data_IF_119881915581
#
_entry.id   IF_119881915581
#
_cell.length_a   1.000
_cell.length_b   1.000
_cell.length_c   1.000
_cell.angle_alpha   90.00
_cell.angle_beta   90.00
_cell.angle_gamma   90.00
#
_symmetry.space_group_name_H-M   'P 1'
#
loop_
_entity.id
_entity.type
_entity.pdbx_description
1 polymer ?
#
# COMPACT_ATOMS: atom_id res chain seq x y z
N UNK A 1 1.43 1.73 65.79
CA UNK A 1 0.85 -0.07 64.71
C UNK A 1 2.30 -0.06 64.02
N UNK A 2 3.32 -0.64 64.38
CA UNK A 2 4.74 -1.00 64.65
C UNK A 2 4.81 -1.87 63.21
N UNK A 3 5.26 -1.81 61.86
CA UNK A 3 5.93 -2.73 61.02
C UNK A 3 6.73 -3.22 61.62
N UNK A 4 6.80 -4.97 62.14
CA UNK A 4 7.25 -5.67 61.95
C UNK A 4 8.11 -6.47 60.55
N UNK A 5 9.56 -5.90 61.22
CA UNK A 5 10.35 -6.09 59.59
C UNK A 5 11.23 -7.21 60.19
N UNK A 6 10.70 -8.82 58.95
CA UNK A 6 11.14 -9.60 59.01
C UNK A 6 12.84 -9.61 58.81
N UNK A 7 13.99 -9.52 59.01
CA UNK A 7 15.26 -9.93 58.40
C UNK A 7 14.96 -11.59 58.12
N UNK A 8 14.78 -12.10 56.90
CA UNK A 8 15.56 -13.71 56.77
C UNK A 8 16.25 -13.78 55.59
N UNK A 9 16.72 -15.35 56.17
CA UNK A 9 18.35 -15.39 55.40
C UNK A 9 18.10 -15.99 54.18
N UNK A 10 17.89 -15.68 52.89
CA UNK A 10 17.80 -16.67 51.94
C UNK A 10 18.84 -17.61 51.56
N UNK A 11 18.66 -18.98 51.59
CA UNK A 11 20.32 -19.98 51.60
C UNK A 11 20.12 -20.85 50.24
N UNK A 12 19.12 -19.97 48.94
CA UNK A 12 18.63 -21.09 48.02
C UNK A 12 19.48 -19.99 46.38
N UNK A 13 19.46 -20.71 45.70
CA UNK A 13 19.77 -19.63 44.22
C UNK A 13 18.25 -19.24 44.02
N UNK A 14 18.30 -18.03 43.60
CA UNK A 14 17.14 -17.94 43.08
C UNK A 14 17.61 -17.71 41.73
N UNK A 15 16.61 -17.86 40.57
CA UNK A 15 16.74 -18.10 39.32
C UNK A 15 15.53 -17.25 38.67
N UNK A 16 15.41 -16.56 37.93
CA UNK A 16 14.20 -16.17 37.00
C UNK A 16 13.91 -16.66 35.66
N UNK A 17 13.02 -17.92 35.78
CA UNK A 17 12.48 -17.80 34.47
C UNK A 17 11.31 -17.62 33.72
N UNK A 18 11.61 -16.81 32.64
CA UNK A 18 10.32 -16.48 31.89
C UNK A 18 9.08 -17.83 31.00
N UNK A 19 8.20 -17.49 31.99
CA UNK A 19 6.80 -18.40 31.86
C UNK A 19 5.62 -17.26 31.05
N UNK A 20 5.67 -16.24 30.97
CA UNK A 20 4.40 -15.35 30.32
C UNK A 20 3.96 -15.58 29.58
N UNK A 21 4.27 -16.20 28.27
CA UNK A 21 4.13 -16.76 27.10
C UNK A 21 3.54 -15.38 26.26
N UNK A 22 3.88 -13.65 26.71
CA UNK A 22 3.77 -13.03 25.73
C UNK A 22 4.95 -12.67 24.02
N UNK A 23 4.73 -12.17 23.51
CA UNK A 23 5.02 -11.91 22.39
C UNK A 23 6.41 -11.10 22.54
N UNK A 24 7.55 -11.51 21.87
CA UNK A 24 8.53 -10.47 21.96
C UNK A 24 8.93 -9.71 20.90
N UNK A 25 9.65 -8.72 21.03
CA UNK A 25 10.22 -7.48 20.12
C UNK A 25 10.16 -7.86 18.57
N UNK A 26 10.79 -9.07 18.85
CA UNK A 26 11.32 -9.51 17.27
C UNK A 26 9.64 -10.04 16.63
N UNK A 27 9.17 -10.63 17.40
CA UNK A 27 7.75 -10.90 16.97
C UNK A 27 6.69 -9.80 16.48
N UNK A 28 6.49 -9.00 17.42
CA UNK A 28 5.61 -7.87 17.31
C UNK A 28 6.17 -7.10 16.56
N UNK A 29 7.50 -6.79 15.80
CA UNK A 29 8.05 -5.91 14.74
C UNK A 29 7.44 -6.69 13.81
N UNK A 30 7.64 -7.95 13.16
CA UNK A 30 7.33 -9.00 12.53
C UNK A 30 5.43 -8.67 12.28
N UNK A 31 5.02 -8.86 12.92
CA UNK A 31 3.53 -8.56 12.81
C UNK A 31 3.19 -7.37 12.33
N UNK A 32 3.52 -6.25 12.62
CA UNK A 32 3.41 -5.28 12.63
C UNK A 32 3.43 -4.90 10.72
N UNK A 33 4.77 -5.38 10.88
CA UNK A 33 5.07 -5.49 9.08
C UNK A 33 4.05 -6.08 8.24
N UNK A 34 3.60 -7.03 9.01
CA UNK A 34 2.48 -8.05 7.74
C UNK A 34 1.10 -7.23 8.25
N UNK A 35 0.75 -6.67 9.13
CA UNK A 35 -0.56 -5.97 9.42
C UNK A 35 -0.88 -4.33 8.47
N UNK A 36 0.22 -4.09 8.46
CA UNK A 36 0.18 -2.68 7.68
C UNK A 36 -0.30 -1.63 8.56
N UNK A 37 -0.74 -1.51 9.79
CA UNK A 37 -1.64 -0.49 9.68
C UNK A 37 -1.68 1.17 9.83
N UNK A 38 -3.00 1.24 9.66
CA UNK A 38 -2.60 3.30 8.77
C UNK A 38 -2.82 3.43 10.23
N UNK A 39 -3.01 3.41 11.46
CA UNK A 39 -2.85 4.25 12.79
C UNK A 39 -2.42 2.96 13.78
N UNK A 40 -1.47 3.57 14.66
CA UNK A 40 -1.30 2.40 16.00
C UNK A 40 -1.22 3.35 16.83
N UNK A 41 -1.67 2.46 17.98
CA UNK A 41 -1.61 3.25 19.56
C UNK A 41 -0.76 1.94 20.40
N UNK A 42 0.14 2.36 20.98
CA UNK A 42 0.80 1.83 22.11
C UNK A 42 0.28 2.13 23.11
N UNK A 43 -0.08 0.86 23.80
CA UNK A 43 0.16 0.99 25.39
C UNK A 43 0.28 -0.49 25.72
N UNK A 44 0.38 -0.21 27.53
CA UNK A 44 1.10 -1.17 28.54
C UNK A 44 2.33 -0.79 28.17
N UNK A 45 3.19 -0.46 28.61
CA UNK A 45 5.03 -0.87 28.62
C UNK A 45 5.98 -0.29 29.69
N UNK A 46 6.76 -1.03 29.77
CA UNK A 46 7.87 0.85 30.13
C UNK A 46 7.72 2.19 29.33
N UNK A 47 8.16 3.08 29.53
CA UNK A 47 8.37 4.13 28.26
C UNK A 47 9.48 3.85 27.73
N UNK A 48 10.39 3.18 28.10
CA UNK A 48 11.86 3.12 27.11
C UNK A 48 11.26 1.92 26.26
N UNK A 49 10.72 1.20 26.49
CA UNK A 49 10.54 -0.32 25.48
C UNK A 49 9.21 0.50 24.62
N UNK A 50 8.25 1.14 25.13
CA UNK A 50 7.03 2.22 23.99
C UNK A 50 8.05 2.62 22.80
N UNK A 51 8.66 3.95 23.75
CA UNK A 51 9.62 5.07 22.75
C UNK A 51 10.75 3.80 21.50
N UNK A 52 10.93 3.00 22.12
CA UNK A 52 11.57 2.44 21.11
C UNK A 52 10.92 1.69 20.28
N UNK A 53 10.03 1.18 20.40
CA UNK A 53 8.79 0.63 19.52
C UNK A 53 8.48 1.25 18.43
N UNK A 54 7.87 2.69 18.81
CA UNK A 54 7.17 3.88 18.70
C UNK A 54 8.15 4.27 17.53
N UNK A 55 9.39 4.45 17.80
CA UNK A 55 10.28 4.66 16.51
C UNK A 55 10.91 3.75 15.47
N UNK A 56 10.61 2.62 16.09
CA UNK A 56 10.70 1.32 15.17
C UNK A 56 9.32 2.07 13.84
N UNK A 57 8.05 1.74 14.54
CA UNK A 57 6.93 1.66 13.97
C UNK A 57 7.01 3.10 13.01
N UNK A 58 7.26 4.13 13.21
CA UNK A 58 7.45 5.25 12.93
C UNK A 58 8.31 5.00 11.20
N UNK A 59 9.38 4.80 11.66
CA UNK A 59 10.19 4.46 10.38
C UNK A 59 9.79 3.19 9.41
N UNK A 60 9.26 2.53 9.94
CA UNK A 60 9.10 1.42 9.16
C UNK A 60 7.47 0.69 9.11
N UNK A 61 7.13 1.10 9.25
CA UNK A 61 5.59 0.35 9.72
C UNK A 61 4.40 1.64 9.12
N UNK A 62 4.02 2.71 9.72
CA UNK A 62 3.54 3.70 9.43
C UNK A 62 3.74 5.19 9.92
N UNK A 63 2.77 5.97 9.58
CA UNK A 63 3.04 7.38 9.86
C UNK A 63 2.53 7.94 11.11
N UNK A 64 1.65 7.37 11.72
CA UNK A 64 0.35 7.87 12.86
C UNK A 64 0.96 6.93 13.84
N UNK A 65 1.73 6.50 15.09
CA UNK A 65 2.45 6.14 15.93
C UNK A 65 2.21 6.87 17.32
N UNK A 66 0.97 6.44 18.17
CA UNK A 66 0.66 7.19 19.47
C UNK A 66 1.30 5.90 20.45
N UNK A 67 1.77 6.53 22.11
CA UNK A 67 1.81 6.49 22.67
C UNK A 67 1.83 6.94 24.14
N UNK A 68 0.47 6.93 24.48
CA UNK A 68 -0.13 8.28 25.05
C UNK A 68 0.37 7.31 27.11
N UNK A 69 0.50 8.21 27.34
CA UNK A 69 0.66 8.27 29.51
C UNK A 69 -0.45 7.92 29.40
N UNK A 70 -0.14 7.18 31.16
CA UNK A 70 -1.46 7.35 31.79
C UNK A 70 -2.50 8.22 32.03
N UNK A 71 -3.63 8.51 32.05
CA UNK A 71 -4.71 9.41 32.27
C UNK A 71 -4.61 10.40 30.87
N UNK A 72 -3.69 9.84 29.87
CA UNK A 72 -3.94 11.26 28.61
C UNK A 72 -4.71 10.39 27.90
N UNK A 73 -5.22 11.03 27.06
CA UNK A 73 -6.50 10.80 26.01
C UNK A 73 -6.31 11.38 24.44
N UNK A 74 -5.95 10.29 23.66
CA UNK A 74 -5.72 10.57 22.51
C UNK A 74 -7.11 10.92 21.61
N UNK A 75 -7.24 11.66 20.91
CA UNK A 75 -7.97 11.34 19.39
C UNK A 75 -7.63 10.58 18.66
N UNK A 76 -8.18 8.90 17.84
CA UNK A 76 -7.63 8.94 17.19
C UNK A 76 -8.54 8.70 15.41
N UNK A 77 -9.64 9.80 15.66
CA UNK A 77 -10.48 9.80 14.93
C UNK A 77 -10.41 10.14 13.21
N UNK A 78 -10.29 9.77 12.33
CA UNK A 78 -10.33 9.66 11.03
C UNK A 78 -11.36 9.93 10.49
N UNK A 79 -11.50 11.26 9.90
CA UNK A 79 -12.51 12.12 9.25
C UNK A 79 -12.66 11.41 7.54
N UNK A 80 -13.20 10.03 7.94
CA UNK A 80 -13.38 9.17 6.58
C UNK A 80 -15.43 8.99 6.92
N UNK A 81 -15.36 10.11 5.79
CA UNK A 81 -17.01 10.10 5.28
C UNK A 81 -17.29 8.66 4.45
N UNK A 82 -18.01 7.72 5.03
CA UNK A 82 -17.71 6.45 4.37
C UNK A 82 -19.71 6.63 3.93
N UNK A 83 -19.80 6.65 2.56
CA UNK A 83 -21.17 6.94 1.97
C UNK A 83 -21.45 5.61 1.59
N UNK A 84 -22.45 4.90 1.90
CA UNK A 84 -23.06 3.81 0.40
C UNK A 84 -23.95 4.12 -0.46
N UNK A 85 -23.37 4.02 -1.75
CA UNK A 85 -24.42 4.52 -2.69
C UNK A 85 -24.32 2.71 -3.38
N UNK A 86 -25.76 3.22 -4.13
CA UNK A 86 -25.87 1.84 -5.37
C UNK A 86 -25.07 2.54 -6.36
N UNK A 87 -24.49 1.46 -7.50
CA UNK A 87 -24.32 1.43 -8.35
C UNK A 87 -25.57 1.28 -9.64
N UNK A 88 -26.42 2.52 -10.19
CA UNK A 88 -26.87 2.09 -11.15
C UNK A 88 -26.87 0.75 -12.36
N UNK A 89 -27.53 -0.05 -12.46
CA UNK A 89 -27.40 -0.71 -13.54
C UNK A 89 -27.08 -0.29 -15.15
N UNK A 90 -27.38 0.89 -15.40
CA UNK A 90 -27.32 1.68 -16.61
C UNK A 90 -25.55 1.82 -16.07
N UNK A 91 -25.61 2.06 -15.33
CA UNK A 91 -23.74 2.74 -15.29
C UNK A 91 -22.85 1.41 -15.20
N UNK A 92 -23.43 0.46 -14.33
CA UNK A 92 -23.00 -1.45 -14.34
C UNK A 92 -22.51 -1.70 -15.74
N UNK A 93 -23.52 -1.64 -17.05
CA UNK A 93 -23.55 -1.75 -18.01
C UNK A 93 -22.01 -1.40 -18.83
N UNK A 94 -22.06 0.13 -18.78
CA UNK A 94 -21.01 0.64 -19.59
C UNK A 94 -19.62 0.67 -18.88
N UNK A 95 -19.09 0.01 -17.66
CA UNK A 95 -18.32 0.14 -16.67
C UNK A 95 -17.23 -0.89 -17.72
N UNK A 96 -16.18 -0.69 -18.15
CA UNK A 96 -15.19 -1.80 -18.49
C UNK A 96 -14.19 -2.37 -17.72
N UNK A 97 -14.41 -3.19 -17.09
CA UNK A 97 -13.82 -4.29 -16.38
C UNK A 97 -12.52 -5.18 -16.96
N UNK A 98 -11.58 -4.26 -16.45
CA UNK A 98 -10.04 -5.60 -16.93
C UNK A 98 -9.98 -6.07 -15.58
N UNK A 99 -9.22 -7.08 -15.66
CA UNK A 99 -8.92 -8.43 -14.92
C UNK A 99 -7.22 -7.61 -14.59
N UNK A 100 -7.12 -7.97 -13.23
CA UNK A 100 -5.97 -7.51 -12.50
C UNK A 100 -5.13 -8.89 -11.56
N UNK A 101 -4.52 -10.16 -12.16
CA UNK A 101 -4.97 -11.37 -11.41
C UNK A 101 -6.05 -12.00 -10.81
N UNK A 102 -6.57 -11.89 -9.67
CA UNK A 102 -7.64 -12.25 -9.09
C UNK A 102 -8.92 -11.02 -9.17
N UNK A 103 -8.63 -9.90 -9.18
CA UNK A 103 -9.12 -8.35 -8.99
C UNK A 103 -9.52 -8.29 -10.26
N UNK A 104 -11.00 -7.49 -10.72
CA UNK A 104 -11.10 -6.60 -11.62
C UNK A 104 -11.01 -5.04 -11.03
N UNK A 105 -10.47 -4.23 -12.17
CA UNK A 105 -10.71 -2.70 -11.82
C UNK A 105 -11.17 -2.03 -13.21
N UNK A 106 -11.48 -0.74 -13.24
CA UNK A 106 -12.05 -0.12 -13.88
C UNK A 106 -12.43 0.82 -13.52
N UNK A 107 -12.26 2.04 -14.36
CA UNK A 107 -12.49 3.86 -14.23
C UNK A 107 -13.99 3.82 -13.96
N UNK A 108 -14.57 4.45 -13.48
CA UNK A 108 -16.07 4.82 -13.28
C UNK A 108 -16.34 6.33 -12.61
N UNK A 109 -17.02 6.97 -13.69
CA UNK A 109 -17.12 8.57 -14.02
C UNK A 109 -18.69 8.44 -13.87
N UNK A 110 -19.69 8.90 -12.61
CA UNK A 110 -20.45 9.23 -12.59
C UNK A 110 -21.60 10.19 -11.56
N UNK A 111 -22.55 10.72 -11.87
CA UNK A 111 -23.34 11.55 -11.01
C UNK A 111 -24.27 10.89 -9.92
N UNK A 112 -24.22 11.62 -8.73
CA UNK A 112 -24.64 11.32 -7.36
C UNK A 112 -26.07 11.69 -7.61
N UNK A 113 -27.13 10.56 -8.17
CA UNK A 113 -28.51 11.02 -7.67
C UNK A 113 -28.99 10.20 -6.89
N UNK A 114 -30.57 10.13 -6.46
CA UNK A 114 -31.59 10.00 -5.67
C UNK A 114 -32.05 8.89 -6.46
N UNK A 115 -32.64 7.49 -5.56
CA UNK A 115 -33.49 6.81 -6.04
C UNK A 115 -34.98 6.73 -5.55
N UNK A 116 -35.82 6.77 -6.06
CA UNK A 116 -37.45 6.44 -5.85
C UNK A 116 -37.30 6.35 -4.10
N UNK A 117 -36.73 5.69 -3.48
CA UNK A 117 -36.13 5.01 -2.06
C UNK A 117 -35.59 6.08 -1.54
N UNK A 118 -35.27 6.70 -2.00
CA UNK A 118 -34.33 7.91 -1.02
C UNK A 118 -32.82 7.02 -0.81
N UNK A 119 -32.18 6.36 -1.89
CA UNK A 119 -30.81 5.63 -1.32
C UNK A 119 -30.11 6.29 -2.69
N UNK A 120 -28.88 7.29 -2.27
CA UNK A 120 -28.17 8.06 -2.84
C UNK A 120 -27.58 6.72 -4.30
N UNK A 121 -27.72 7.14 -5.18
CA UNK A 121 -27.25 6.20 -6.69
C UNK A 121 -25.89 6.89 -7.33
N UNK A 122 -25.34 6.03 -8.18
CA UNK A 122 -24.46 6.65 -8.99
C UNK A 122 -25.19 6.64 -10.32
N UNK A 123 -25.66 7.35 -11.50
CA UNK A 123 -25.55 7.60 -12.54
C UNK A 123 -24.68 7.56 -13.54
N UNK A 124 -24.55 7.33 -14.70
CA UNK A 124 -24.22 7.35 -16.01
C UNK A 124 -24.32 9.23 -16.39
N UNK A 125 -22.77 9.57 -16.23
CA UNK A 125 -22.55 10.79 -16.37
C UNK A 125 -23.24 10.70 -18.26
N UNK A 126 -24.09 12.71 -17.93
CA UNK A 126 -24.43 12.70 -19.85
C UNK A 126 -23.32 13.64 -20.58
N UNK A 127 -22.75 13.93 -19.82
CA UNK A 127 -21.54 14.43 -21.00
C UNK A 127 -20.37 13.71 -21.33
N UNK A 128 -19.31 14.21 -21.79
CA UNK A 128 -18.10 13.35 -22.41
C UNK A 128 -17.32 12.86 -21.56
N UNK A 129 -17.24 12.12 -20.62
CA UNK A 129 -15.66 11.62 -19.65
C UNK A 129 -14.77 12.39 -20.51
N UNK A 130 -14.21 13.17 -19.03
CA UNK A 130 -13.15 13.42 -19.46
C UNK A 130 -12.32 12.81 -19.20
N UNK A 131 -11.06 12.97 -20.55
CA UNK A 131 -9.47 11.55 -20.58
C UNK A 131 -9.01 11.35 -19.35
N UNK A 132 -9.23 9.75 -18.46
CA UNK A 132 -8.41 9.87 -17.40
C UNK A 132 -7.02 9.61 -17.57
N UNK A 133 -6.08 10.79 -16.58
CA UNK A 133 -5.39 10.48 -16.47
C UNK A 133 -4.38 8.97 -16.52
N UNK A 134 -3.27 8.18 -17.12
CA UNK A 134 -2.85 6.94 -16.97
C UNK A 134 -2.51 6.52 -15.63
N UNK A 135 -2.87 5.61 -14.48
CA UNK A 135 -2.62 5.28 -13.70
C UNK A 135 -2.36 3.58 -13.65
N UNK A 136 -0.90 3.40 -13.65
CA UNK A 136 -0.69 1.88 -12.91
C UNK A 136 -1.00 1.59 -12.05
N UNK A 137 -1.86 0.21 -12.16
CA UNK A 137 -2.42 -0.04 -11.19
C UNK A 137 -1.35 -2.00 -10.78
N UNK A 138 -0.65 -1.54 -9.80
CA UNK A 138 0.01 -3.18 -9.11
C UNK A 138 1.74 -2.51 -9.35
N UNK A 139 2.84 -3.64 -9.23
CA UNK A 139 3.90 -3.63 -9.02
C UNK A 139 4.55 -3.86 -10.19
N UNK A 140 5.07 -3.10 -11.23
CA UNK A 140 6.39 -3.24 -12.00
C UNK A 140 7.29 -3.24 -12.00
N UNK A 141 7.98 -4.92 -11.78
CA UNK A 141 9.14 -5.34 -11.64
C UNK A 141 9.72 -5.10 -12.92
N UNK A 142 10.62 -4.23 -13.52
CA UNK A 142 11.18 -4.18 -14.96
C UNK A 142 11.89 -5.45 -15.27
N UNK A 143 12.58 -6.22 -14.23
CA UNK A 143 12.55 -7.64 -14.38
C UNK A 143 12.17 -8.51 -15.03
N UNK A 144 11.06 -8.31 -14.88
CA UNK A 144 10.19 -9.90 -15.17
C UNK A 144 9.23 -9.48 -16.36
N UNK A 145 9.07 -7.66 -17.09
CA UNK A 145 9.18 -7.38 -18.10
C UNK A 145 10.21 -7.84 -18.87
N UNK A 146 11.40 -7.26 -18.72
CA UNK A 146 12.60 -7.61 -19.63
C UNK A 146 12.13 -9.06 -20.22
N UNK A 147 11.83 -10.19 -19.56
CA UNK A 147 12.08 -11.31 -19.34
C UNK A 147 10.77 -11.59 -20.32
N UNK A 148 9.46 -10.92 -20.62
CA UNK A 148 8.25 -11.18 -20.94
C UNK A 148 8.75 -10.72 -22.78
N UNK A 149 9.72 -9.35 -22.72
CA UNK A 149 9.27 -9.12 -24.06
C UNK A 149 10.64 -9.65 -24.82
N UNK A 150 11.43 -10.38 -23.97
CA UNK A 150 12.92 -10.86 -24.68
C UNK A 150 11.91 -12.23 -25.14
N UNK A 151 11.38 -13.06 -24.73
CA UNK A 151 10.68 -14.13 -25.04
C UNK A 151 9.43 -13.45 -26.47
N UNK A 152 8.99 -12.40 -26.44
CA UNK A 152 8.60 -11.41 -27.97
C UNK A 152 9.22 -11.37 -29.07
N UNK A 153 10.08 -11.43 -28.54
CA UNK A 153 11.35 -11.43 -29.79
C UNK A 153 12.23 -10.18 -29.53
N UNK A 154 11.30 -9.21 -28.48
CA UNK A 154 12.07 -8.30 -28.51
C UNK A 154 13.91 -7.53 -27.89
N UNK A 155 14.39 -7.30 -28.55
CA UNK A 155 15.91 -7.50 -27.77
C UNK A 155 15.98 -6.28 -26.83
N UNK A 156 16.21 -6.96 -25.24
CA UNK A 156 16.07 -6.14 -23.89
C UNK A 156 17.42 -6.33 -23.33
N UNK A 157 18.05 -4.65 -23.11
CA UNK A 157 19.09 -4.33 -22.18
C UNK A 157 18.58 -3.37 -21.02
N UNK A 158 19.29 -3.71 -19.82
CA UNK A 158 18.81 -3.35 -18.55
C UNK A 158 20.25 -2.18 -18.87
N UNK A 159 20.22 -0.80 -18.54
CA UNK A 159 21.07 0.05 -18.60
C UNK A 159 20.53 1.50 -17.92
N UNK A 160 21.48 1.75 -16.97
CA UNK A 160 21.46 3.22 -15.70
C UNK A 160 20.44 3.18 -15.21
N UNK A 161 19.89 1.66 -14.83
CA UNK A 161 17.95 1.72 -14.24
C UNK A 161 17.22 1.81 -15.15
N UNK A 162 16.97 1.62 -16.43
CA UNK A 162 16.01 1.78 -17.49
C UNK A 162 16.02 0.47 -18.39
N UNK A 163 14.99 0.12 -19.15
CA UNK A 163 14.61 -1.02 -19.78
C UNK A 163 14.98 -0.07 -21.07
N UNK A 164 16.60 -0.78 -22.08
CA UNK A 164 16.58 -0.56 -23.51
C UNK A 164 16.17 -1.48 -24.29
N UNK A 165 14.75 -1.19 -25.06
CA UNK A 165 13.94 -2.19 -25.90
C UNK A 165 14.12 -2.11 -27.30
N UNK A 166 15.24 -2.55 -28.17
CA UNK A 166 15.52 -2.50 -29.62
C UNK A 166 16.76 -1.05 -29.29
N UNK A 167 16.85 -0.69 -30.22
CA UNK A 167 17.55 0.40 -30.80
C UNK A 167 17.36 1.76 -30.25
N UNK A 168 16.06 2.18 -30.06
CA UNK A 168 15.74 3.43 -30.15
C UNK A 168 14.78 3.66 -28.85
N UNK A 169 13.84 2.59 -27.93
CA UNK A 169 12.62 2.56 -26.88
C UNK A 169 13.80 2.46 -25.73
N UNK A 170 12.97 3.26 -24.58
CA UNK A 170 13.65 3.01 -23.40
C UNK A 170 12.79 3.41 -22.63
N UNK A 171 12.11 2.40 -21.77
CA UNK A 171 11.05 2.00 -20.52
C UNK A 171 11.79 3.07 -19.14
N UNK A 172 11.63 3.42 -18.55
CA UNK A 172 11.90 3.64 -17.00
C UNK A 172 11.20 4.21 -16.12
N UNK A 173 10.83 3.59 -15.11
CA UNK A 173 9.93 3.47 -14.10
C UNK A 173 10.69 4.84 -13.21
N UNK A 174 9.78 5.73 -13.24
CA UNK A 174 9.61 7.43 -12.48
C UNK A 174 9.28 7.03 -10.84
N UNK A 175 9.58 6.85 -10.31
CA UNK A 175 8.94 6.77 -8.66
C UNK A 175 10.17 7.23 -7.66
N UNK A 176 9.68 8.09 -6.39
CA UNK A 176 10.16 8.71 -5.93
C UNK A 176 11.00 7.63 -5.22
N UNK A 177 12.49 7.75 -5.20
CA UNK A 177 13.40 7.25 -4.93
C UNK A 177 13.71 6.69 -2.97
N UNK A 178 12.88 7.37 -2.92
CA UNK A 178 13.02 7.82 -1.18
C UNK A 178 11.77 6.69 -0.43
N UNK A 179 10.60 6.31 -1.01
CA UNK A 179 10.34 5.31 -0.10
C UNK A 179 10.50 3.54 -0.52
N UNK A 180 11.77 2.92 -0.30
CA UNK A 180 12.15 2.13 -0.15
C UNK A 180 11.45 1.45 0.95
N UNK A 181 10.04 0.88 0.85
CA UNK A 181 9.30 0.36 1.69
C UNK A 181 8.19 1.25 2.36
N UNK A 182 7.09 1.50 1.92
CA UNK A 182 5.42 1.67 2.29
C UNK A 182 4.47 1.54 0.99
N UNK A 183 3.83 1.00 0.81
CA UNK A 183 2.76 0.56 -0.19
C UNK A 183 1.91 1.88 -0.49
N UNK A 184 1.64 2.08 -2.12
CA UNK A 184 1.23 3.09 -2.63
C UNK A 184 1.73 4.63 -2.97
N UNK A 185 2.57 4.15 -3.68
CA UNK A 185 3.36 5.09 -4.74
C UNK A 185 2.73 5.17 -6.12
N UNK A 186 2.20 6.25 -6.31
CA UNK A 186 2.24 6.21 -7.67
C UNK A 186 3.24 6.10 -8.47
N UNK A 187 3.64 4.68 -9.23
CA UNK A 187 4.78 4.45 -9.94
C UNK A 187 4.53 5.16 -11.65
N UNK A 188 4.77 6.16 -12.23
CA UNK A 188 4.90 6.50 -13.46
C UNK A 188 5.89 5.51 -14.18
N UNK A 189 5.25 4.90 -15.66
CA UNK A 189 6.23 4.62 -16.01
C UNK A 189 6.73 5.66 -17.58
N UNK A 190 7.97 5.93 -17.77
CA UNK A 190 8.18 7.14 -19.08
C UNK A 190 8.79 5.98 -20.14
N UNK A 191 7.95 5.98 -21.22
CA UNK A 191 8.31 5.20 -22.72
C UNK A 191 9.04 6.52 -23.63
N UNK A 192 10.65 6.29 -23.75
CA UNK A 192 11.24 7.32 -24.31
C UNK A 192 11.54 6.59 -25.75
N UNK A 193 11.41 7.19 -27.15
CA UNK A 193 11.90 6.39 -28.23
C UNK A 193 10.87 7.71 -29.74
N UNK A 194 11.45 7.03 -30.25
CA UNK A 194 10.95 7.46 -31.82
C UNK A 194 9.44 7.01 -31.80
N UNK A 195 8.23 7.56 -32.78
CA UNK A 195 7.21 6.65 -33.07
C UNK A 195 7.48 5.63 -33.98
N UNK A 196 8.04 4.37 -34.18
CA UNK A 196 8.51 3.00 -34.47
C UNK A 196 7.29 2.35 -34.24
N UNK A 197 7.39 1.40 -34.79
CA UNK A 197 6.22 -0.36 -34.75
C UNK A 197 6.84 -0.61 -33.15
N UNK A 198 7.95 -0.84 -32.84
CA UNK A 198 8.51 -1.21 -31.20
C UNK A 198 8.17 -0.54 -30.74
N UNK A 199 7.94 0.98 -30.57
CA UNK A 199 7.53 1.67 -29.41
C UNK A 199 5.99 1.14 -29.56
N UNK A 200 5.07 1.30 -30.19
CA UNK A 200 3.57 1.43 -30.51
C UNK A 200 3.12 -0.68 -29.57
N UNK A 201 4.37 -1.51 -30.34
CA UNK A 201 3.93 -2.86 -29.62
C UNK A 201 4.65 -2.77 -28.11
N UNK A 202 5.39 -2.11 -27.56
CA UNK A 202 5.61 -2.03 -26.38
C UNK A 202 4.91 -2.01 -25.21
N UNK A 203 4.08 -0.29 -25.62
CA UNK A 203 3.07 0.16 -25.45
C UNK A 203 1.72 -0.57 -25.25
N UNK A 204 1.38 -1.40 -26.19
CA UNK A 204 0.66 -2.51 -25.84
C UNK A 204 0.55 -3.83 -24.82
N UNK A 205 1.87 -4.08 -24.86
CA UNK A 205 2.69 -4.89 -24.42
C UNK A 205 2.53 -4.85 -23.15
N UNK A 206 2.99 -3.29 -22.64
CA UNK A 206 2.76 -2.50 -21.35
C UNK A 206 1.40 -2.39 -20.97
N UNK A 207 0.23 -1.86 -21.88
CA UNK A 207 -1.19 -1.72 -21.38
C UNK A 207 -1.82 -3.36 -20.92
N UNK A 208 -1.38 -4.09 -21.89
CA UNK A 208 -2.21 -5.61 -21.96
C UNK A 208 -1.49 -6.20 -20.68
N UNK A 209 -0.23 -6.04 -20.05
CA UNK A 209 0.25 -7.07 -18.89
C UNK A 209 0.47 -6.02 -17.61
N UNK A 210 0.33 -4.46 -17.51
CA UNK A 210 0.49 -3.89 -16.50
C UNK A 210 -0.32 -2.37 -16.69
N UNK A 211 -1.60 -3.00 -16.62
CA UNK A 211 -2.27 -2.06 -16.85
C UNK A 211 -2.49 -0.49 -16.67
N UNK A 212 -2.25 0.48 -17.79
CA UNK A 212 -2.53 1.69 -17.70
C UNK A 212 -3.81 1.67 -17.93
N UNK A 213 -4.46 2.45 -16.64
CA UNK A 213 -6.18 2.59 -17.12
C UNK A 213 -5.99 4.19 -17.11
#
# INVERSE_FOLDING_TARGET
MDQTANNVQVRCLLVYMDFEGRSDGRSIKNILSHVAPLKLVLVHGSAEATDHLKQHCLKNVCPHVYAPQIEETIDVTSDLCAYKVQLSEKLMSNVLFKKLGEYEIAWVDAEVGKTENDMLSLLPISGAPCPHKSVLVGDLKLADFKQFLSTKGIPVEFAGGALRCGEYVTVRKVGDATQKGAGSGTQQIIIEGPLCEDYYKIRDYLSSQFYLL
#
